data_IF_919786162105
#
_entry.id   IF_919786162105
#
_cell.length_a   1.000
_cell.length_b   1.000
_cell.length_c   1.000
_cell.angle_alpha   90.00
_cell.angle_beta   90.00
_cell.angle_gamma   90.00
#
_symmetry.space_group_name_H-M   'P 1'
#
loop_
_entity.id
_entity.type
_entity.pdbx_description
1 polymer ?
#
# COMPACT_ATOMS: atom_id res chain seq x y z
N UNK A 1 35.68 17.37 -55.94
CA UNK A 1 34.62 17.99 -57.03
C UNK A 1 33.98 19.55 -56.96
N UNK A 2 34.26 19.85 -58.04
CA UNK A 2 33.40 21.62 -57.67
C UNK A 2 32.22 21.37 -57.52
N UNK A 3 31.96 22.79 -57.59
CA UNK A 3 30.25 23.88 -56.99
C UNK A 3 29.95 23.89 -58.11
N UNK A 4 28.61 23.62 -59.02
CA UNK A 4 27.92 24.37 -59.37
C UNK A 4 26.43 24.67 -59.33
N UNK A 5 25.84 25.50 -58.60
CA UNK A 5 25.15 26.53 -58.91
C UNK A 5 23.80 26.37 -59.46
N UNK A 6 22.57 26.59 -58.92
CA UNK A 6 21.51 26.96 -58.82
C UNK A 6 20.68 27.68 -58.27
N UNK A 7 20.93 28.57 -58.59
CA UNK A 7 19.90 30.17 -58.83
C UNK A 7 18.48 29.90 -57.44
N UNK A 8 18.86 31.20 -57.27
CA UNK A 8 17.46 32.07 -56.21
C UNK A 8 16.59 32.02 -57.00
N UNK A 9 15.35 31.52 -56.49
CA UNK A 9 13.66 31.82 -56.28
C UNK A 9 13.43 32.89 -55.28
N UNK A 10 13.37 34.12 -55.68
CA UNK A 10 12.81 34.54 -54.24
C UNK A 10 11.14 34.74 -54.08
N UNK A 11 10.94 34.04 -53.39
CA UNK A 11 9.70 33.79 -53.12
C UNK A 11 9.18 34.32 -51.57
N UNK A 12 8.32 35.86 -51.36
CA UNK A 12 7.66 36.30 -50.74
C UNK A 12 7.06 35.69 -50.05
N UNK A 13 7.14 34.87 -49.07
CA UNK A 13 5.94 34.23 -48.17
C UNK A 13 5.62 35.00 -47.36
N UNK A 14 4.54 35.18 -47.63
CA UNK A 14 3.75 36.29 -46.41
C UNK A 14 3.49 35.34 -45.32
N UNK A 15 4.04 36.06 -43.96
CA UNK A 15 3.99 35.93 -42.65
C UNK A 15 2.43 35.97 -41.97
N UNK A 16 1.70 34.52 -42.03
CA UNK A 16 -0.10 34.73 -41.71
C UNK A 16 0.46 34.03 -40.20
N UNK A 17 0.07 35.25 -39.55
CA UNK A 17 -0.05 34.49 -37.61
C UNK A 17 -1.17 33.61 -37.84
N UNK A 18 -0.90 32.63 -37.14
CA UNK A 18 -1.88 31.48 -37.02
C UNK A 18 -2.09 31.17 -35.38
N UNK A 19 -2.66 31.92 -34.34
CA UNK A 19 -3.07 32.05 -33.12
C UNK A 19 -4.01 30.88 -32.57
N UNK A 20 -3.48 30.26 -31.78
CA UNK A 20 -4.13 29.86 -30.59
C UNK A 20 -5.10 28.82 -31.13
N UNK A 21 -4.93 27.38 -30.32
CA UNK A 21 -5.93 26.07 -30.20
C UNK A 21 -4.80 25.41 -29.39
N UNK A 22 -4.26 25.69 -28.00
CA UNK A 22 -3.83 24.65 -27.06
C UNK A 22 -5.14 23.81 -26.59
N UNK A 23 -5.43 22.70 -27.05
CA UNK A 23 -6.16 21.70 -26.29
C UNK A 23 -6.22 21.45 -25.26
N UNK A 24 -6.26 22.05 -24.44
CA UNK A 24 -5.97 21.73 -22.36
C UNK A 24 -6.39 20.09 -22.48
N UNK A 25 -5.98 19.39 -22.55
CA UNK A 25 -6.34 17.79 -22.22
C UNK A 25 -6.22 17.78 -21.10
N UNK A 26 -7.81 17.90 -20.63
CA UNK A 26 -8.42 17.57 -18.96
C UNK A 26 -7.99 16.48 -18.39
N UNK A 27 -6.50 17.07 -17.06
CA UNK A 27 -6.83 15.84 -16.15
C UNK A 27 -7.58 15.53 -14.96
N UNK A 28 -8.95 14.83 -15.55
CA UNK A 28 -9.59 14.69 -15.05
C UNK A 28 -8.90 13.15 -14.12
N UNK A 29 -7.60 13.60 -13.50
CA UNK A 29 -7.29 12.15 -13.19
C UNK A 29 -7.27 12.55 -11.52
N UNK A 30 -7.48 13.18 -10.94
CA UNK A 30 -7.21 14.02 -9.17
C UNK A 30 -8.47 14.40 -8.82
N UNK A 31 -9.63 13.95 -8.81
CA UNK A 31 -10.91 14.41 -8.21
C UNK A 31 -11.22 14.00 -6.63
N UNK A 32 -10.09 13.74 -6.33
CA UNK A 32 -10.27 13.26 -4.97
C UNK A 32 -8.64 13.11 -3.90
N UNK A 33 -8.50 14.83 -4.15
CA UNK A 33 -7.24 15.01 -3.07
C UNK A 33 -8.41 14.69 -1.85
N UNK A 34 -7.98 13.94 -0.91
CA UNK A 34 -8.56 13.73 0.78
C UNK A 34 -8.08 14.78 1.25
N UNK A 35 -8.33 15.37 1.89
CA UNK A 35 -7.64 16.19 3.23
C UNK A 35 -6.78 15.64 3.62
N UNK A 36 -5.52 15.73 3.67
CA UNK A 36 -4.87 15.59 5.13
C UNK A 36 -5.70 15.14 6.60
N UNK A 37 -6.54 16.08 6.66
CA UNK A 37 -7.10 16.14 7.93
C UNK A 37 -8.63 15.41 7.90
N UNK A 38 -8.94 14.76 6.69
CA UNK A 38 -9.69 13.85 6.14
C UNK A 38 -9.26 12.50 6.99
N UNK A 39 -8.10 12.14 7.12
CA UNK A 39 -7.55 10.83 7.44
C UNK A 39 -7.35 10.69 9.13
N UNK A 40 -8.15 9.56 9.65
CA UNK A 40 -8.20 9.28 10.77
C UNK A 40 -6.64 9.79 11.13
N UNK A 41 -6.44 10.64 12.50
CA UNK A 41 -4.81 10.65 12.87
C UNK A 41 -4.68 9.72 14.00
N UNK A 42 -5.34 8.97 15.06
CA UNK A 42 -5.68 8.31 15.45
C UNK A 42 -5.35 6.84 14.75
N UNK A 43 -3.83 6.43 14.84
CA UNK A 43 -3.54 5.11 14.55
C UNK A 43 -3.50 4.35 15.66
N UNK A 44 -3.72 2.56 15.23
CA UNK A 44 -3.92 1.56 16.23
C UNK A 44 -3.32 2.03 17.25
N UNK A 45 -3.80 2.33 18.37
CA UNK A 45 -3.62 2.62 19.62
C UNK A 45 -3.63 1.60 20.91
N UNK A 46 -3.95 0.55 20.60
CA UNK A 46 -4.00 -0.89 20.56
C UNK A 46 -2.38 -1.71 20.80
N UNK A 47 -2.44 -2.04 22.32
CA UNK A 47 -1.02 -2.60 22.23
C UNK A 47 -1.31 -3.73 22.57
N UNK A 48 -1.39 -5.19 22.38
CA UNK A 48 -1.10 -6.32 22.79
C UNK A 48 -0.81 -6.21 24.63
N UNK A 49 -1.47 -7.10 24.95
CA UNK A 49 -1.53 -7.55 26.58
C UNK A 49 -0.92 -9.05 27.22
N UNK A 50 -0.94 -9.70 25.91
CA UNK A 50 -0.30 -10.91 26.32
C UNK A 50 0.15 -11.55 25.22
N UNK A 51 0.38 -12.75 24.89
CA UNK A 51 1.24 -13.52 23.54
C UNK A 51 1.33 -14.94 23.75
N UNK A 52 -0.01 -15.57 22.60
CA UNK A 52 -0.85 -15.30 21.87
C UNK A 52 -1.89 -14.21 22.43
N UNK A 53 -1.92 -13.37 21.17
CA UNK A 53 -2.95 -11.85 21.69
C UNK A 53 -4.58 -12.35 21.02
N UNK A 54 -5.89 -11.88 21.47
CA UNK A 54 -6.91 -12.01 21.03
C UNK A 54 -7.28 -10.83 20.20
N UNK A 55 -7.40 -10.90 18.98
CA UNK A 55 -7.75 -9.44 17.87
C UNK A 55 -9.17 -9.34 17.02
N UNK A 56 -9.69 -8.63 17.05
CA UNK A 56 -11.13 -8.44 16.65
C UNK A 56 -11.80 -7.45 15.56
N UNK A 57 -12.35 -7.21 14.60
CA UNK A 57 -13.34 -6.06 14.43
C UNK A 57 -13.21 -4.85 15.11
N UNK A 58 -13.93 -4.82 16.50
CA UNK A 58 -14.20 -4.47 17.36
C UNK A 58 -13.06 -3.65 17.72
N UNK A 59 -12.10 -3.81 17.54
CA UNK A 59 -10.81 -3.28 18.31
C UNK A 59 -9.63 -2.23 17.37
N UNK A 60 -9.99 -2.88 16.00
CA UNK A 60 -9.11 -1.50 14.80
C UNK A 60 -10.17 -0.59 14.59
N UNK A 61 -11.53 -1.29 14.58
CA UNK A 61 -12.85 -0.94 14.08
C UNK A 61 -12.56 -0.55 12.50
N UNK A 62 -12.45 0.02 11.77
CA UNK A 62 -12.35 0.87 10.45
C UNK A 62 -11.02 0.56 10.05
N UNK A 63 -10.08 0.39 10.50
CA UNK A 63 -8.88 -0.38 10.13
C UNK A 63 -8.82 -1.81 9.93
N UNK A 64 -10.05 -2.65 10.51
CA UNK A 64 -10.18 -3.96 9.95
C UNK A 64 -9.54 -4.50 8.48
N UNK A 65 -9.04 -5.04 8.08
CA UNK A 65 -9.05 -5.08 6.96
C UNK A 65 -8.84 -6.71 6.35
N UNK A 66 -9.44 -8.01 7.75
CA UNK A 66 -9.82 -9.47 7.16
C UNK A 66 -10.84 -9.28 6.72
N UNK A 67 -11.52 -10.33 5.56
CA UNK A 67 -12.78 -11.09 5.36
C UNK A 67 -13.22 -12.18 6.81
N UNK A 68 -12.34 -12.11 7.53
CA UNK A 68 -12.98 -13.00 8.96
C UNK A 68 -12.72 -11.88 10.57
N UNK A 69 -14.28 -12.39 10.82
CA UNK A 69 -13.93 -11.14 12.40
C UNK A 69 -13.35 -11.33 13.53
N UNK A 70 -12.60 -11.82 13.93
CA UNK A 70 -11.81 -12.51 14.86
C UNK A 70 -10.56 -12.91 14.31
N UNK A 71 -9.23 -13.08 15.46
CA UNK A 71 -8.35 -14.37 15.26
C UNK A 71 -7.42 -13.64 16.50
N UNK A 72 -6.35 -14.99 16.39
CA UNK A 72 -5.29 -14.12 17.24
C UNK A 72 -3.84 -14.22 16.63
N UNK A 73 -3.43 -12.99 17.17
CA UNK A 73 -1.65 -12.28 16.25
C UNK A 73 -0.85 -13.40 17.73
N UNK A 74 0.14 -13.95 17.13
CA UNK A 74 1.35 -14.23 17.74
C UNK A 74 3.05 -13.35 17.15
N UNK A 75 3.63 -13.46 17.99
CA UNK A 75 4.98 -12.98 17.87
C UNK A 75 5.83 -14.12 18.01
N UNK A 76 6.61 -14.92 17.88
CA UNK A 76 7.63 -15.63 18.31
C UNK A 76 9.00 -14.74 17.57
N UNK A 77 10.56 -15.20 17.97
CA UNK A 77 11.48 -14.77 17.59
C UNK A 77 12.64 -16.24 17.28
N UNK A 78 13.02 -15.88 15.71
CA UNK A 78 13.68 -16.84 15.41
C UNK A 78 15.18 -16.72 16.18
N UNK A 79 16.13 -17.36 15.25
CA UNK A 79 17.17 -17.48 15.94
C UNK A 79 18.59 -16.41 15.89
N UNK A 80 18.18 -15.92 14.65
CA UNK A 80 18.67 -14.74 14.94
C UNK A 80 18.18 -12.96 15.32
N UNK A 81 16.67 -13.22 16.44
CA UNK A 81 16.14 -12.48 17.36
C UNK A 81 15.26 -11.58 16.36
N UNK A 82 15.13 -12.15 15.10
CA UNK A 82 13.81 -11.55 13.58
C UNK A 82 12.54 -12.01 14.31
N UNK A 83 11.10 -11.38 14.60
CA UNK A 83 10.08 -11.28 14.27
C UNK A 83 9.72 -12.50 13.68
N UNK A 84 8.84 -13.31 14.27
CA UNK A 84 8.38 -14.25 13.22
C UNK A 84 6.58 -14.10 13.70
N UNK A 85 5.87 -13.10 12.80
CA UNK A 85 4.10 -12.79 13.08
C UNK A 85 3.56 -13.72 12.22
N UNK A 86 2.38 -14.55 13.41
CA UNK A 86 1.19 -15.40 12.64
C UNK A 86 0.61 -14.52 13.33
N UNK A 87 -0.94 -15.10 12.37
CA UNK A 87 -2.27 -14.67 12.60
C UNK A 87 -3.02 -16.56 12.44
N UNK A 88 -3.89 -16.44 13.68
CA UNK A 88 -4.66 -17.93 13.92
C UNK A 88 -5.66 -17.55 13.24
N UNK A 89 -6.87 -18.10 12.30
CA UNK A 89 -8.02 -17.47 12.14
C UNK A 89 -8.60 -18.06 13.27
N UNK A 90 -10.07 -17.88 12.84
CA UNK A 90 -11.25 -19.21 13.74
C UNK A 90 -11.45 -20.22 13.66
N UNK A 91 -11.18 -20.74 12.19
CA UNK A 91 -10.96 -21.89 11.57
C UNK A 91 -9.64 -23.03 11.94
N UNK A 92 -8.86 -22.51 12.44
CA UNK A 92 -7.79 -22.43 13.23
C UNK A 92 -6.45 -22.73 12.05
N UNK A 93 -6.70 -21.65 10.45
CA UNK A 93 -5.75 -21.44 9.68
C UNK A 93 -4.92 -20.76 10.09
N UNK A 94 -3.08 -20.95 10.41
CA UNK A 94 -2.79 -20.11 10.59
C UNK A 94 -2.27 -19.54 9.31
N UNK A 95 -1.61 -17.92 9.18
CA UNK A 95 -1.26 -17.03 8.03
C UNK A 95 -0.19 -17.02 8.59
N UNK A 96 1.02 -16.55 7.77
CA UNK A 96 2.24 -16.06 7.55
C UNK A 96 1.81 -14.04 7.87
N UNK A 97 1.95 -13.39 8.80
CA UNK A 97 1.88 -11.83 8.52
C UNK A 97 3.05 -11.36 8.22
N UNK A 98 4.26 -11.48 8.12
CA UNK A 98 5.65 -11.48 7.34
C UNK A 98 6.55 -12.50 6.47
N UNK A 99 6.91 -11.84 5.67
CA UNK A 99 7.95 -12.85 5.30
C UNK A 99 9.32 -13.07 5.86
N UNK A 100 9.24 -14.50 6.74
CA UNK A 100 10.91 -14.74 6.92
C UNK A 100 10.99 -16.12 6.76
N UNK A 101 12.38 -16.48 6.49
CA UNK A 101 12.72 -18.09 6.55
C UNK A 101 11.28 -19.07 7.82
N UNK A 102 10.98 -18.70 8.48
CA UNK A 102 10.03 -19.52 9.72
C UNK A 102 8.46 -19.73 9.00
N UNK A 103 8.15 -18.88 8.33
CA UNK A 103 6.79 -18.60 7.50
C UNK A 103 7.06 -19.18 6.71
N UNK A 104 7.87 -19.24 5.38
CA UNK A 104 7.69 -19.47 4.48
C UNK A 104 6.61 -21.06 3.73
N UNK A 105 6.52 -21.18 4.87
CA UNK A 105 5.38 -23.17 4.52
C UNK A 105 4.14 -22.82 4.90
N UNK A 106 3.87 -21.02 5.46
CA UNK A 106 2.18 -20.54 6.15
C UNK A 106 2.03 -20.43 4.44
N UNK A 107 0.89 -19.87 4.25
CA UNK A 107 0.04 -19.43 3.56
C UNK A 107 0.10 -17.91 4.20
N UNK A 108 0.25 -17.16 2.78
CA UNK A 108 0.41 -15.35 3.15
C UNK A 108 -1.32 -15.64 3.77
N UNK A 109 -1.38 -14.37 4.26
CA UNK A 109 -2.28 -13.45 4.98
C UNK A 109 -3.19 -13.04 3.85
N UNK A 110 -2.59 -12.57 3.01
CA UNK A 110 -3.24 -11.68 1.32
C UNK A 110 -4.59 -12.46 1.07
N UNK A 111 -4.87 -13.94 1.14
CA UNK A 111 -5.61 -14.74 0.77
C UNK A 111 -6.92 -14.43 1.42
N UNK A 112 -6.64 -13.87 2.66
CA UNK A 112 -8.23 -13.09 3.54
C UNK A 112 -8.05 -12.31 3.45
N UNK A 113 -7.57 -11.15 3.04
CA UNK A 113 -6.98 -9.38 3.54
C UNK A 113 -7.98 -8.63 2.15
N UNK A 114 -8.87 -7.87 2.41
CA UNK A 114 -9.55 -7.09 1.37
C UNK A 114 -9.04 -5.66 1.70
N UNK A 115 -8.02 -4.90 2.45
CA UNK A 115 -7.83 -3.76 2.28
C UNK A 115 -6.00 -3.95 3.18
N UNK A 116 -5.37 -2.78 3.96
CA UNK A 116 -3.76 -2.83 3.80
C UNK A 116 -3.92 -3.73 5.64
N UNK A 117 -3.09 -4.50 5.63
CA UNK A 117 -2.67 -5.04 7.28
C UNK A 117 -1.46 -5.06 8.06
N UNK A 118 -1.57 -3.46 7.67
CA UNK A 118 -0.42 -2.73 8.23
C UNK A 118 -0.27 -2.60 9.77
N UNK A 119 -1.92 -2.34 10.11
CA UNK A 119 -2.35 -1.90 11.48
C UNK A 119 -2.19 -2.87 12.11
N UNK A 120 -2.48 -4.30 11.80
CA UNK A 120 -2.56 -5.65 11.89
C UNK A 120 -1.29 -6.15 12.28
N UNK A 121 -0.13 -5.60 11.56
CA UNK A 121 1.40 -6.26 11.81
C UNK A 121 1.67 -5.08 12.92
N UNK A 122 1.43 -4.05 12.63
CA UNK A 122 1.80 -3.15 14.14
C UNK A 122 1.67 -3.49 15.29
N UNK A 123 0.27 -4.33 15.47
CA UNK A 123 -0.40 -4.82 17.12
C UNK A 123 0.92 -6.35 17.19
N UNK A 124 0.05 -6.90 16.28
CA UNK A 124 1.43 -8.04 15.95
C UNK A 124 2.51 -7.63 16.88
N UNK A 125 3.38 -6.67 16.29
CA UNK A 125 4.64 -6.53 16.78
C UNK A 125 4.78 -6.30 17.95
N UNK A 126 3.43 -5.99 18.93
CA UNK A 126 3.25 -5.39 20.14
C UNK A 126 2.81 -6.90 21.15
N UNK A 127 3.00 -7.81 20.50
CA UNK A 127 3.02 -8.84 21.04
C UNK A 127 4.40 -10.00 21.42
N UNK A 128 5.44 -8.98 20.91
CA UNK A 128 6.63 -9.66 21.05
C UNK A 128 7.12 -9.55 22.63
N UNK A 129 6.57 -8.16 22.64
CA UNK A 129 7.42 -7.37 24.32
C UNK A 129 5.63 -7.98 25.35
N UNK A 130 5.46 -8.74 25.39
CA UNK A 130 3.69 -8.64 26.08
C UNK A 130 4.36 -9.71 27.39
#
# INVERSE_FOLDING_TARGET
>A
MNIDTFTSRRHTVRLVLAACALSTVGLSGCNGIQHPEDFPVDGPTATATSNPAEVSEDDPGHSWSLTVDHGTVACDNNADGDPVLTFTAPDGTVYALNAVDDNKDLPDIDVIVDGSIGNLRTFAFTACDA
#
